data_IF_510596270198
#
_entry.id   IF_510596270198
#
_cell.length_a   1.000
_cell.length_b   1.000
_cell.length_c   1.000
_cell.angle_alpha   90.00
_cell.angle_beta   90.00
_cell.angle_gamma   90.00
#
_symmetry.space_group_name_H-M   'P 1'
#
loop_
_entity.id
_entity.type
_entity.pdbx_description
1 polymer ?
#
# COMPACT_ATOMS: atom_id res chain seq x y z
N UNK A 1 14.34 -16.03 6.20
CA UNK A 1 13.76 -14.93 7.07
C UNK A 1 12.36 -15.11 7.46
N UNK A 2 11.49 -15.24 6.08
CA UNK A 2 9.80 -15.26 6.25
C UNK A 2 9.71 -16.47 6.58
N UNK A 3 10.51 -17.62 6.22
CA UNK A 3 9.46 -18.93 6.88
C UNK A 3 9.60 -18.92 8.38
N UNK A 4 10.15 -18.34 8.86
CA UNK A 4 10.52 -18.24 10.70
C UNK A 4 9.02 -17.83 11.14
N UNK A 5 8.46 -16.73 10.42
CA UNK A 5 7.41 -15.73 10.64
C UNK A 5 6.06 -16.83 11.30
N UNK A 6 5.71 -17.11 12.49
CA UNK A 6 4.57 -17.76 12.67
C UNK A 6 3.37 -17.05 12.92
N UNK A 7 3.13 -16.25 11.30
CA UNK A 7 1.81 -15.98 10.94
C UNK A 7 1.10 -16.65 10.75
N UNK A 8 -0.45 -17.34 11.14
CA UNK A 8 -0.62 -18.38 10.85
C UNK A 8 -1.41 -18.00 9.25
N UNK A 9 -2.17 -16.77 9.47
CA UNK A 9 -2.47 -15.75 7.72
C UNK A 9 -1.52 -16.11 7.05
N UNK A 10 -0.51 -15.55 6.94
CA UNK A 10 1.07 -15.62 6.19
C UNK A 10 1.14 -16.77 5.59
N UNK A 11 1.19 -17.91 6.60
CA UNK A 11 1.19 -19.04 6.30
C UNK A 11 0.23 -19.86 5.13
N UNK A 12 -1.24 -19.50 5.73
CA UNK A 12 -2.02 -20.53 4.58
C UNK A 12 -2.08 -19.32 3.33
N UNK A 13 -1.76 -17.78 3.47
CA UNK A 13 -1.75 -17.61 2.18
C UNK A 13 -0.97 -17.49 1.39
N UNK A 14 0.53 -18.06 1.72
CA UNK A 14 1.34 -18.51 1.28
C UNK A 14 1.13 -20.38 0.47
N UNK A 15 0.62 -20.92 1.26
CA UNK A 15 0.19 -22.38 1.01
C UNK A 15 -1.00 -22.29 0.11
N UNK A 16 -2.28 -21.69 -0.49
CA UNK A 16 -2.67 -21.35 -1.34
C UNK A 16 -2.30 -20.62 -2.72
N UNK A 17 -1.08 -19.71 -2.28
CA UNK A 17 -0.39 -19.12 -3.82
C UNK A 17 -0.97 -17.96 -3.80
N UNK A 18 -1.45 -16.75 -2.64
CA UNK A 18 -2.12 -15.81 -2.69
C UNK A 18 -1.23 -14.93 -2.60
N UNK A 19 -0.06 -14.59 -2.72
CA UNK A 19 1.22 -13.48 -2.38
C UNK A 19 0.84 -12.06 -2.14
N UNK A 20 0.07 -11.75 -2.71
CA UNK A 20 -0.57 -10.34 -2.54
C UNK A 20 -0.47 -10.06 -0.90
N UNK A 21 -1.97 -10.95 -0.73
CA UNK A 21 -2.43 -11.06 0.90
C UNK A 21 -0.83 -11.46 1.63
N UNK A 22 -0.14 -12.44 1.65
CA UNK A 22 0.82 -12.66 2.34
C UNK A 22 2.17 -11.35 2.14
N UNK A 23 2.32 -10.94 1.05
CA UNK A 23 3.07 -9.45 1.68
C UNK A 23 2.64 -8.30 2.36
N UNK A 24 1.37 -8.58 2.71
CA UNK A 24 0.64 -7.59 3.53
C UNK A 24 1.44 -7.73 5.20
N UNK A 25 1.83 -8.95 5.36
CA UNK A 25 2.32 -9.59 6.97
C UNK A 25 3.43 -8.60 6.72
N UNK A 26 4.58 -9.25 5.74
CA UNK A 26 5.96 -9.22 5.31
C UNK A 26 6.12 -7.70 5.37
N UNK A 27 5.50 -6.81 4.86
CA UNK A 27 5.57 -5.15 4.70
C UNK A 27 6.09 -4.80 6.10
N UNK A 28 4.76 -4.73 6.77
CA UNK A 28 4.52 -4.61 8.22
C UNK A 28 6.15 -5.01 8.63
N UNK A 29 6.34 -6.77 8.86
CA UNK A 29 7.13 -7.33 9.74
C UNK A 29 8.72 -5.99 9.36
N UNK A 30 8.88 -6.34 7.85
CA UNK A 30 9.76 -5.25 7.54
C UNK A 30 9.83 -3.86 7.92
N UNK A 31 8.86 -3.16 8.02
CA UNK A 31 9.38 -2.18 8.60
C UNK A 31 9.16 -1.87 9.85
N UNK A 32 8.27 -3.02 10.66
CA UNK A 32 8.53 -2.94 12.36
C UNK A 32 9.75 -3.02 12.88
N UNK A 33 10.36 -4.55 12.26
CA UNK A 33 11.68 -5.28 12.91
C UNK A 33 13.14 -4.29 11.75
N UNK A 34 12.76 -3.61 10.74
CA UNK A 34 13.79 -3.08 10.08
C UNK A 34 13.63 -1.13 9.97
N UNK A 35 12.85 -0.50 9.79
CA UNK A 35 12.29 0.72 9.38
C UNK A 35 12.60 0.54 8.09
N UNK A 36 12.95 1.80 7.96
CA UNK A 36 12.89 2.06 6.47
C UNK A 36 11.72 2.56 5.81
N UNK A 37 11.75 2.27 4.32
CA UNK A 37 10.61 2.44 3.39
C UNK A 37 10.12 1.49 2.79
N UNK A 38 9.00 1.15 2.42
CA UNK A 38 8.76 -0.38 1.94
C UNK A 38 7.72 0.69 0.76
N UNK A 39 7.99 0.05 -0.62
CA UNK A 39 7.22 0.84 -1.84
C UNK A 39 6.95 -0.70 -2.55
N UNK A 40 5.86 -0.90 -3.18
CA UNK A 40 5.11 -1.66 -4.13
C UNK A 40 6.38 -1.64 -5.55
N UNK A 41 6.38 -3.11 -5.66
CA UNK A 41 7.50 -3.04 -7.06
C UNK A 41 7.00 -2.61 -8.37
N UNK A 42 5.41 -2.03 -8.66
CA UNK A 42 4.33 -1.54 -9.91
C UNK A 42 4.11 0.13 -9.15
N UNK A 43 4.59 0.48 -8.16
CA UNK A 43 5.09 1.57 -7.78
C UNK A 43 5.89 2.85 -9.19
N UNK A 44 5.18 3.88 -9.78
CA UNK A 44 6.21 4.51 -10.57
C UNK A 44 6.23 5.49 -10.02
N UNK A 45 7.73 6.46 -9.66
CA UNK A 45 8.16 7.83 -8.79
C UNK A 45 7.77 8.40 -10.12
N UNK A 46 7.19 9.71 -10.04
CA UNK A 46 7.52 11.10 -11.05
C UNK A 46 8.36 11.96 -10.52
N UNK A 47 8.54 12.08 -9.33
CA UNK A 47 9.39 12.87 -8.49
C UNK A 47 10.04 12.21 -7.64
N UNK A 48 11.38 12.88 -6.69
CA UNK A 48 11.96 12.20 -5.34
C UNK A 48 10.79 12.91 -4.31
N UNK A 49 10.90 11.79 -3.27
CA UNK A 49 9.82 12.58 -2.43
C UNK A 49 10.26 12.32 -1.05
N UNK A 50 11.40 13.04 -0.79
CA UNK A 50 12.37 13.18 0.19
C UNK A 50 11.44 13.79 1.32
N UNK A 51 10.40 14.97 0.92
CA UNK A 51 9.75 15.86 1.41
C UNK A 51 8.66 15.32 2.24
N UNK A 52 8.32 14.13 1.89
CA UNK A 52 6.97 13.30 2.82
C UNK A 52 7.81 12.68 4.01
N UNK A 53 9.32 12.01 4.06
CA UNK A 53 9.82 11.28 5.07
C UNK A 53 10.23 11.96 6.18
N UNK A 54 9.52 12.82 6.42
CA UNK A 54 9.73 13.24 7.85
C UNK A 54 9.14 13.32 9.41
N UNK A 55 8.82 12.09 9.40
CA UNK A 55 7.88 11.63 10.06
C UNK A 55 7.94 10.24 10.80
N UNK A 56 7.87 9.60 12.00
CA UNK A 56 8.39 8.61 12.32
C UNK A 56 7.36 7.56 11.50
N UNK A 57 6.09 7.77 11.37
CA UNK A 57 5.29 6.78 10.77
C UNK A 57 5.02 7.43 9.20
N UNK A 58 5.04 7.28 7.97
CA UNK A 58 4.42 8.00 6.55
C UNK A 58 3.44 6.85 5.84
N UNK A 59 2.58 7.56 5.78
CA UNK A 59 1.58 6.88 4.53
C UNK A 59 0.81 7.89 4.15
N UNK A 60 -0.16 7.67 3.03
CA UNK A 60 -1.42 8.11 2.26
C UNK A 60 -2.77 7.28 2.73
N UNK A 61 -3.80 8.51 2.05
CA UNK A 61 -5.07 7.82 2.18
C UNK A 61 -5.14 6.93 0.91
N UNK A 62 -5.72 5.56 1.54
CA UNK A 62 -6.22 4.96 -0.29
C UNK A 62 -7.79 5.26 -0.37
N UNK A 63 -8.07 5.63 -1.37
CA UNK A 63 -9.17 6.25 -2.03
C UNK A 63 -9.41 5.31 -3.03
N UNK A 64 -10.91 4.51 -3.46
CA UNK A 64 -10.99 3.73 -3.95
C UNK A 64 -11.30 4.77 -5.63
N UNK A 65 -10.94 3.96 -6.86
CA UNK A 65 -10.89 4.32 -7.87
C UNK A 65 -11.85 5.05 -8.60
N UNK A 66 -12.75 5.46 -7.90
CA UNK A 66 -14.57 6.09 -8.12
C UNK A 66 -14.58 6.59 -6.86
N UNK A 67 -13.69 7.06 -6.08
CA UNK A 67 -14.41 7.94 -4.90
C UNK A 67 -15.18 7.66 -4.09
N UNK A 68 -16.24 6.49 -4.15
CA UNK A 68 -17.30 5.78 -3.58
C UNK A 68 -16.66 4.57 -2.63
N UNK A 69 -16.84 5.52 -1.38
CA UNK A 69 -16.80 4.77 -0.17
C UNK A 69 -18.16 4.55 0.55
N UNK A 70 -18.60 3.62 0.77
CA UNK A 70 -19.65 3.55 2.00
C UNK A 70 -20.08 5.19 3.01
N UNK A 71 -20.30 6.33 2.68
CA UNK A 71 -20.44 7.38 3.71
C UNK A 71 -21.61 6.84 5.03
N UNK A 72 -22.13 5.89 4.58
CA UNK A 72 -23.09 5.62 5.73
C UNK A 72 -22.61 4.84 7.00
N UNK A 73 -20.74 4.58 6.86
CA UNK A 73 -20.00 4.13 7.78
C UNK A 73 -19.55 4.90 8.82
N UNK A 74 -19.40 6.06 8.58
CA UNK A 74 -18.63 7.10 9.19
C UNK A 74 -19.57 8.59 9.78
N UNK A 75 -19.27 8.62 10.75
CA UNK A 75 -19.88 10.04 11.35
C UNK A 75 -19.54 11.34 10.23
N UNK A 76 -20.00 12.73 11.05
CA UNK A 76 -19.74 13.60 10.15
C UNK A 76 -17.84 14.33 10.66
N UNK A 77 -17.84 13.65 11.67
CA UNK A 77 -16.83 14.03 12.15
C UNK A 77 -14.98 13.12 11.53
N UNK A 78 -15.73 12.21 10.73
CA UNK A 78 -15.37 10.99 10.14
C UNK A 78 -14.58 9.73 11.30
N UNK A 79 -15.31 9.65 12.18
CA UNK A 79 -15.16 8.51 12.88
C UNK A 79 -16.20 7.23 12.48
N UNK A 80 -15.49 6.34 12.61
CA UNK A 80 -16.67 4.96 12.04
C UNK A 80 -17.65 5.14 13.42
N UNK A 81 -18.94 4.57 12.55
CA UNK A 81 -20.03 4.97 13.89
C UNK A 81 -20.03 3.19 14.58
N UNK A 82 -20.59 3.61 15.80
CA UNK A 82 -20.80 2.60 16.46
C UNK A 82 -21.55 1.09 16.14
N UNK A 83 -21.63 -0.12 16.10
CA UNK A 83 -22.26 -0.81 15.33
C UNK A 83 -21.04 -1.43 14.55
N UNK A 84 -20.48 -0.07 13.81
CA UNK A 84 -19.65 -0.59 12.09
C UNK A 84 -18.46 -1.95 12.62
N UNK A 85 -18.43 -2.89 11.97
CA UNK A 85 -16.88 -3.68 12.11
C UNK A 85 -15.77 -3.02 11.58
N UNK A 86 -15.85 -2.32 10.57
CA UNK A 86 -15.01 -1.43 9.76
C UNK A 86 -15.37 -0.92 8.60
N UNK A 87 -14.76 0.48 8.26
CA UNK A 87 -14.91 0.87 7.03
C UNK A 87 -14.13 0.43 6.21
N UNK A 88 -14.78 0.19 5.01
CA UNK A 88 -14.38 -0.23 3.15
C UNK A 88 -14.01 0.59 2.52
N UNK A 89 -13.67 0.87 1.76
CA UNK A 89 -12.98 1.56 0.51
C UNK A 89 -12.77 2.78 1.04
N UNK A 90 -12.39 3.29 2.29
CA UNK A 90 -11.76 4.40 2.52
C UNK A 90 -10.82 4.02 3.75
N UNK A 91 -9.01 4.06 3.33
CA UNK A 91 -8.12 3.74 4.12
C UNK A 91 -6.85 3.80 4.19
N UNK A 92 -5.97 3.52 4.43
CA UNK A 92 -4.18 3.99 4.55
C UNK A 92 -3.91 3.00 3.59
N UNK A 93 -3.28 3.89 2.48
CA UNK A 93 -2.01 3.06 1.42
C UNK A 93 -1.13 2.42 2.39
N UNK A 94 -1.02 0.98 1.33
CA UNK A 94 0.35 -0.01 2.21
C UNK A 94 0.69 -0.18 1.00
N UNK A 95 0.78 0.88 0.18
CA UNK A 95 1.75 0.43 -1.14
C UNK A 95 3.07 1.42 -1.41
N UNK A 96 3.09 2.43 -0.60
CA UNK A 96 3.99 2.70 -0.71
C UNK A 96 4.19 3.83 1.73
N UNK A 97 5.06 3.17 2.60
CA UNK A 97 5.05 3.46 3.65
C UNK A 97 6.52 3.85 4.33
N UNK A 98 6.55 4.65 5.19
CA UNK A 98 7.71 4.61 5.65
C UNK A 98 7.79 4.28 7.18
N UNK A 99 8.97 4.44 7.78
CA UNK A 99 8.78 4.08 9.46
C UNK A 99 9.96 3.90 10.29
N UNK A 100 9.98 4.74 11.16
CA UNK A 100 11.19 4.57 12.10
C UNK A 100 11.06 2.44 12.68
N UNK A 101 11.92 1.61 12.91
CA UNK A 101 12.32 0.85 13.50
C UNK A 101 11.74 0.62 14.66
N UNK A 102 10.51 -0.76 15.31
CA UNK A 102 9.37 -0.06 16.17
C UNK A 102 8.69 0.18 16.52
N UNK A 103 7.82 0.92 15.41
CA UNK A 103 7.11 1.88 15.43
C UNK A 103 5.56 1.49 16.14
N UNK A 104 5.38 1.64 17.47
CA UNK A 104 4.12 0.97 17.73
C UNK A 104 2.57 0.95 17.13
N UNK A 105 2.68 1.87 16.34
CA UNK A 105 1.40 1.12 14.92
C UNK A 105 1.57 0.33 14.07
N UNK A 106 2.93 -0.13 13.61
CA UNK A 106 3.41 -1.14 13.43
C UNK A 106 3.24 -2.77 13.95
N UNK A 107 3.28 -2.91 15.41
CA UNK A 107 3.00 -3.92 16.08
C UNK A 107 1.27 -3.76 16.35
N UNK A 108 0.52 -3.28 16.37
CA UNK A 108 -0.63 -2.86 16.11
C UNK A 108 -1.46 -3.62 15.37
N UNK A 109 -0.93 -3.43 14.21
CA UNK A 109 -1.02 -4.44 12.71
C UNK A 109 -0.27 -5.47 12.97
N UNK A 110 0.55 -5.73 13.05
CA UNK A 110 1.21 -7.13 13.36
C UNK A 110 0.70 -8.10 14.47
N UNK A 111 -0.21 -7.79 15.26
CA UNK A 111 -0.94 -8.29 16.10
C UNK A 111 -1.76 -9.02 15.76
N UNK A 112 -2.89 -8.10 14.84
CA UNK A 112 -3.98 -8.39 14.42
C UNK A 112 -3.58 -9.42 13.76
N UNK A 113 -2.58 -9.69 12.75
CA UNK A 113 -2.37 -10.49 11.81
C UNK A 113 -1.87 -11.99 12.72
N UNK A 114 -1.40 -11.55 13.95
CA UNK A 114 -1.18 -12.89 14.09
C UNK A 114 -2.40 -13.75 14.53
N UNK A 115 -3.56 -13.06 15.03
CA UNK A 115 -4.76 -13.66 15.28
C UNK A 115 -5.83 -13.75 14.21
N UNK A 116 -5.63 -13.13 12.64
CA UNK A 116 -6.49 -13.67 11.79
C UNK A 116 -6.08 -15.06 11.30
N UNK A 117 -6.91 -15.76 10.32
CA UNK A 117 -6.87 -16.86 9.99
C UNK A 117 -7.38 -16.05 8.18
N UNK A 118 -6.46 -16.68 7.26
CA UNK A 118 -7.14 -16.72 5.86
C UNK A 118 -7.56 -17.64 5.55
N UNK A 119 -7.82 -18.56 6.06
CA UNK A 119 -8.55 -19.96 5.65
C UNK A 119 -9.59 -20.52 6.73
N UNK A 120 -10.88 -20.34 6.66
CA UNK A 120 -12.08 -20.57 7.41
C UNK A 120 -12.32 -22.13 7.36
N UNK A 121 -12.57 -22.53 8.76
CA UNK A 121 -12.92 -23.88 9.41
C UNK A 121 -13.69 -24.83 8.15
N UNK A 122 -14.36 -23.90 7.12
CA UNK A 122 -15.06 -24.71 6.04
C UNK A 122 -14.31 -24.79 4.86
N UNK A 123 -13.10 -24.17 5.08
CA UNK A 123 -11.82 -24.04 3.67
C UNK A 123 -12.14 -23.26 2.91
N UNK A 124 -12.87 -22.14 3.04
CA UNK A 124 -13.27 -21.10 1.94
C UNK A 124 -11.97 -19.99 2.49
N UNK A 125 -11.50 -19.30 1.84
CA UNK A 125 -10.72 -17.89 2.08
C UNK A 125 -11.44 -16.56 2.15
N UNK A 126 -10.72 -15.98 3.51
CA UNK A 126 -11.25 -14.74 3.86
C UNK A 126 -11.51 -13.17 3.04
N UNK A 127 -11.13 -13.64 1.35
CA UNK A 127 -10.84 -12.54 0.97
C UNK A 127 -11.60 -11.68 0.72
N UNK A 128 -13.15 -11.75 1.16
CA UNK A 128 -14.38 -11.33 1.04
C UNK A 128 -14.55 -10.67 2.37
N UNK A 129 -13.67 -10.29 3.48
CA UNK A 129 -13.85 -9.80 4.53
C UNK A 129 -12.48 -8.46 4.63
N UNK A 130 -11.97 -8.18 5.02
CA UNK A 130 -11.01 -6.73 5.52
C UNK A 130 -9.88 -7.48 4.32
N UNK A 131 -9.22 -6.45 3.65
CA UNK A 131 -7.97 -6.43 2.89
C UNK A 131 -7.01 -5.30 3.84
N UNK A 132 -5.83 -5.49 3.41
CA UNK A 132 -4.67 -4.70 3.48
C UNK A 132 -5.15 -3.27 4.00
N UNK A 133 -5.22 -2.33 3.11
CA UNK A 133 -6.13 -1.01 3.44
C UNK A 133 -6.88 -0.36 4.61
N UNK A 134 -8.20 -1.72 4.94
CA UNK A 134 -8.87 -1.39 6.09
C UNK A 134 -8.33 -1.94 7.17
N UNK A 135 -7.84 -2.85 7.33
CA UNK A 135 -7.00 -3.45 8.10
C UNK A 135 -6.08 -2.21 8.78
N UNK A 136 -5.43 -1.60 7.99
CA UNK A 136 -4.58 -1.13 8.67
C UNK A 136 -5.04 0.24 8.57
N UNK A 137 -6.08 1.20 8.48
CA UNK A 137 -6.73 2.11 9.22
C UNK A 137 -7.56 1.79 10.16
N UNK A 138 -8.30 0.79 10.29
CA UNK A 138 -9.04 0.09 11.37
C UNK A 138 -7.75 0.14 12.61
N UNK A 139 -6.21 -0.14 12.48
CA UNK A 139 -5.69 0.03 13.82
C UNK A 139 -4.80 1.87 14.14
N UNK A 140 -5.17 2.26 12.59
CA UNK A 140 -4.81 3.89 12.84
C UNK A 140 -5.80 4.57 13.47
N UNK A 141 -7.00 4.03 13.82
CA UNK A 141 -8.02 4.68 14.26
C UNK A 141 -7.71 5.50 15.99
N UNK A 142 -6.96 4.33 16.75
CA UNK A 142 -5.91 4.00 17.87
C UNK A 142 -4.77 5.15 18.00
N UNK A 143 -4.45 4.92 17.22
CA UNK A 143 -3.88 6.81 17.06
C UNK A 143 -4.32 8.32 16.64
N UNK A 144 -6.05 8.12 16.59
CA UNK A 144 -6.46 9.32 16.38
C UNK A 144 -7.19 9.60 14.51
N UNK A 145 -6.93 8.47 13.74
CA UNK A 145 -6.81 8.47 12.20
C UNK A 145 -8.67 8.44 12.24
N UNK A 146 -8.97 9.57 11.33
CA UNK A 146 -10.33 9.51 10.83
C UNK A 146 -10.66 9.42 8.89
N UNK A 147 -11.71 8.51 8.87
CA UNK A 147 -11.70 8.27 7.36
C UNK A 147 -12.58 9.66 6.80
N UNK A 148 -11.64 10.49 6.30
CA UNK A 148 -11.38 11.98 5.74
C UNK A 148 -10.08 12.13 4.58
N UNK A 149 -10.50 12.68 3.46
CA UNK A 149 -9.60 12.25 2.71
C UNK A 149 -8.47 13.82 2.89
N UNK A 150 -7.95 14.16 3.70
CA UNK A 150 -7.39 15.03 4.34
C UNK A 150 -5.97 14.67 4.65
N UNK A 151 -4.59 15.87 5.13
CA UNK A 151 -3.44 15.00 5.44
C UNK A 151 -3.70 15.32 7.15
N UNK A 152 -3.19 14.20 7.62
CA UNK A 152 -3.68 14.04 8.65
C UNK A 152 -2.35 13.82 9.89
N UNK A 153 -2.19 14.74 11.12
CA UNK A 153 -0.87 14.02 12.11
C UNK A 153 -1.91 13.38 13.38
N UNK A 154 -1.24 12.29 13.25
CA UNK A 154 -2.02 11.17 14.53
C UNK A 154 -0.96 11.13 15.71
N UNK A 155 -1.64 10.18 16.53
CA UNK A 155 -0.37 10.44 17.52
C UNK A 155 0.68 9.46 17.12
N UNK A 156 1.81 9.61 18.23
CA UNK A 156 3.39 8.89 18.15
C UNK A 156 4.47 9.15 16.50
N UNK A 157 4.13 10.53 16.03
CA UNK A 157 4.52 11.18 15.33
C UNK A 157 4.44 10.17 13.51
N UNK A 158 2.91 9.90 13.43
CA UNK A 158 2.62 9.20 12.67
C UNK A 158 1.62 10.61 11.51
N UNK A 159 1.88 10.42 10.52
CA UNK A 159 1.57 11.39 9.13
C UNK A 159 0.64 10.39 8.36
N UNK A 160 -0.49 10.76 8.47
CA UNK A 160 -1.21 10.38 7.09
C UNK A 160 -1.46 11.37 5.66
N UNK A 161 -0.73 11.36 4.74
CA UNK A 161 -1.42 12.34 3.91
C UNK A 161 -2.28 12.28 3.25
N UNK A 162 -2.81 13.24 2.52
CA UNK A 162 -4.40 13.15 1.36
C UNK A 162 -3.60 12.57 -0.03
N UNK A 163 -4.83 11.47 -0.04
CA UNK A 163 -4.55 10.90 -1.70
C UNK A 163 -4.30 11.84 -2.90
N UNK A 164 -4.27 12.46 -3.00
CA UNK A 164 -4.32 13.65 -4.09
C UNK A 164 -2.56 13.76 -4.38
N UNK A 165 -1.83 13.39 -3.17
CA UNK A 165 -0.33 13.45 -3.02
C UNK A 165 0.58 12.14 -3.48
N UNK A 166 0.21 11.00 -3.77
CA UNK A 166 -0.03 9.90 -4.28
C UNK A 166 -0.36 8.85 -4.58
N UNK A 167 -0.60 7.73 -5.88
CA UNK A 167 -1.28 7.14 -6.36
C UNK A 167 -2.06 8.00 -7.13
N UNK A 168 -2.15 8.73 -7.54
CA UNK A 168 -2.76 10.04 -8.34
C UNK A 168 -2.40 10.44 -9.92
N UNK A 169 -3.33 10.60 -10.64
CA UNK A 169 -2.63 10.69 -12.36
C UNK A 169 -2.52 12.41 -11.91
N UNK A 170 -2.83 13.15 -10.57
CA UNK A 170 -2.34 14.55 -10.07
C UNK A 170 -0.86 14.89 -10.42
N UNK A 171 -0.83 15.86 -10.90
CA UNK A 171 0.46 16.74 -11.25
C UNK A 171 1.39 16.41 -9.62
N UNK A 172 0.92 17.18 -8.83
CA UNK A 172 1.33 17.47 -7.61
C UNK A 172 1.65 15.45 -6.70
N UNK A 173 1.22 14.85 -7.17
CA UNK A 173 1.25 13.74 -6.65
C UNK A 173 2.91 13.18 -7.58
N UNK A 174 3.47 12.57 -6.04
CA UNK A 174 4.75 12.18 -6.25
C UNK A 174 5.05 10.29 -7.10
N UNK A 175 3.99 10.22 -7.45
CA UNK A 175 3.49 8.39 -7.90
C UNK A 175 2.47 8.01 -8.32
N UNK A 176 2.75 6.86 -9.28
CA UNK A 176 1.46 6.28 -9.02
C UNK A 176 1.35 5.26 -9.32
N UNK A 177 0.77 4.18 -7.97
CA UNK A 177 0.69 2.77 -8.08
C UNK A 177 0.31 2.28 -9.19
N UNK A 178 0.50 1.83 -10.18
CA UNK A 178 0.36 0.71 -11.60
C UNK A 178 -0.71 -0.19 -11.69
N UNK A 179 -1.29 -0.77 -10.50
CA UNK A 179 -1.90 -1.64 -10.05
C UNK A 179 -2.34 -2.93 -10.84
N UNK A 180 -0.91 -3.37 -10.51
CA UNK A 180 -0.68 -4.50 -11.83
C UNK A 180 -1.17 -5.65 -11.53
N UNK A 181 -2.46 -5.97 -10.04
CA UNK A 181 -3.81 -6.46 -9.99
C UNK A 181 -3.29 -8.18 -10.45
N UNK A 182 -1.93 -8.54 -11.00
CA UNK A 182 -1.83 -9.78 -11.17
C UNK A 182 -2.45 -11.19 -10.47
N UNK A 183 -3.05 -10.84 -9.46
CA UNK A 183 -3.44 -11.67 -8.54
C UNK A 183 -5.04 -11.87 -8.52
N UNK A 184 -5.48 -11.43 -9.40
CA UNK A 184 -7.33 -11.19 -9.67
C UNK A 184 -7.26 -12.02 -10.62
N UNK A 185 -8.65 -13.10 -10.83
CA UNK A 185 -9.19 -14.13 -11.39
C UNK A 185 -9.61 -13.30 -12.64
N UNK A 186 -8.85 -12.56 -14.14
CA UNK A 186 -8.81 -12.12 -15.01
C UNK A 186 -9.66 -13.16 -16.17
N UNK A 187 -10.78 -12.28 -16.85
CA UNK A 187 -11.12 -13.70 -18.15
C UNK A 187 -10.05 -13.11 -18.94
N UNK A 188 -9.29 -14.07 -20.47
CA UNK A 188 -8.42 -14.18 -21.08
C UNK A 188 -8.46 -12.60 -21.89
N UNK A 189 -9.21 -12.26 -22.38
CA UNK A 189 -10.15 -10.74 -23.05
C UNK A 189 -9.81 -9.62 -22.04
N UNK A 190 -9.61 -9.89 -20.52
CA UNK A 190 -9.72 -8.90 -19.45
C UNK A 190 -8.16 -8.39 -19.09
N UNK A 191 -7.58 -9.63 -19.41
CA UNK A 191 -5.88 -9.98 -19.43
C UNK A 191 -5.44 -8.96 -20.53
N UNK A 192 -5.94 -9.15 -21.78
CA UNK A 192 -5.21 -8.50 -22.88
C UNK A 192 -5.48 -7.35 -22.55
N UNK A 193 -6.90 -6.57 -21.97
CA UNK A 193 -7.04 -5.07 -22.03
C UNK A 193 -6.13 -4.40 -21.12
N UNK A 194 -5.66 -4.78 -19.71
CA UNK A 194 -5.00 -4.90 -18.88
C UNK A 194 -3.63 -4.96 -19.45
N UNK A 195 -2.90 -5.53 -19.71
CA UNK A 195 -1.67 -5.80 -20.80
C UNK A 195 -1.31 -4.23 -21.63
N UNK A 196 -2.32 -3.94 -22.08
CA UNK A 196 -2.63 -3.08 -23.32
C UNK A 196 -2.62 -1.72 -22.72
N UNK A 197 -3.82 -1.89 -21.69
CA UNK A 197 -3.62 -0.72 -20.57
C UNK A 197 -2.71 -0.31 -19.75
N UNK A 198 -1.46 -1.38 -19.36
CA UNK A 198 -0.40 -1.23 -18.74
C UNK A 198 0.58 -0.67 -19.84
N UNK A 199 0.71 -1.34 -21.21
CA UNK A 199 1.63 -0.50 -22.03
C UNK A 199 1.45 0.54 -22.31
N UNK A 200 -0.29 1.02 -23.00
CA UNK A 200 -1.06 2.63 -22.72
C UNK A 200 -0.15 3.32 -21.69
N UNK A 201 -0.53 2.97 -20.80
CA UNK A 201 -0.54 3.78 -19.61
C UNK A 201 1.33 4.35 -19.42
N UNK A 202 2.00 3.20 -19.62
CA UNK A 202 3.53 3.68 -19.62
C UNK A 202 3.64 4.55 -20.35
N UNK A 203 3.36 4.03 -21.60
CA UNK A 203 3.60 5.16 -22.68
C UNK A 203 2.89 6.51 -22.86
N UNK A 204 1.66 6.72 -22.23
CA UNK A 204 1.45 7.01 -22.10
C UNK A 204 1.87 8.17 -20.55
N UNK A 205 2.29 8.01 -19.92
CA UNK A 205 3.39 8.40 -18.80
C UNK A 205 4.62 8.70 -19.41
N UNK A 206 5.22 7.99 -20.31
CA UNK A 206 5.95 8.35 -20.79
C UNK A 206 6.43 9.57 -21.86
N UNK A 207 4.89 9.30 -22.62
CA UNK A 207 4.98 10.54 -23.69
C UNK A 207 4.31 11.79 -23.12
N UNK A 208 3.66 12.15 -22.05
CA UNK A 208 3.17 13.23 -21.54
C UNK A 208 4.17 13.90 -20.32
N UNK A 209 4.79 13.22 -19.94
CA UNK A 209 5.89 13.63 -18.93
C UNK A 209 7.46 13.35 -18.70
N UNK A 210 7.84 12.29 -19.91
CA UNK A 210 9.16 12.00 -20.00
C UNK A 210 9.99 12.32 -21.35
N UNK A 211 9.18 13.54 -22.15
CA UNK A 211 10.21 13.76 -23.36
C UNK A 211 11.07 14.57 -23.28
N UNK A 212 11.15 15.35 -21.94
CA UNK A 212 12.18 16.38 -21.53
C UNK A 212 13.23 15.95 -20.44
N UNK A 213 12.75 14.44 -20.00
CA UNK A 213 13.95 14.00 -19.63
C UNK A 213 14.71 13.27 -20.09
N UNK A 214 15.52 14.11 -20.76
CA UNK A 214 17.03 13.88 -21.21
C UNK A 214 17.74 12.75 -20.46
N UNK A 215 17.56 11.23 -20.44
CA UNK A 215 18.30 10.31 -19.56
C UNK A 215 19.89 10.89 -20.26
N UNK A 216 20.03 11.87 -19.80
CA UNK A 216 22.11 11.88 -20.03
C UNK A 216 22.47 11.18 -18.86
N UNK A 217 22.86 9.89 -19.17
CA UNK A 217 23.34 8.98 -18.27
C UNK A 217 23.79 8.32 -19.30
N UNK A 218 25.63 8.39 -20.06
CA UNK A 218 25.52 7.42 -20.68
C UNK A 218 25.70 5.74 -19.71
N UNK A 219 24.66 4.99 -20.29
CA UNK A 219 24.98 3.31 -19.70
C UNK A 219 25.85 3.02 -19.80
N UNK A 220 27.51 3.81 -20.28
CA UNK A 220 28.46 2.89 -20.42
C UNK A 220 29.41 3.48 -19.09
N UNK A 221 29.19 4.32 -18.28
CA UNK A 221 30.23 4.43 -17.11
C UNK A 221 29.37 3.83 -16.17
N UNK A 222 28.30 3.24 -15.61
CA UNK A 222 28.02 2.13 -14.88
C UNK A 222 28.14 0.80 -14.27
N UNK A 223 28.57 0.32 -15.94
CA UNK A 223 29.35 -0.85 -16.16
C UNK A 223 30.65 -0.88 -15.58
N UNK A 224 31.67 0.01 -15.03
CA UNK A 224 32.79 -0.13 -15.48
C UNK A 224 33.29 -0.26 -13.33
N UNK A 225 32.75 -0.05 -12.52
CA UNK A 225 33.01 -0.33 -11.30
C UNK A 225 32.42 -0.60 -10.01
N UNK A 226 32.41 -2.32 -10.58
CA UNK A 226 31.53 -2.91 -9.27
C UNK A 226 32.80 -4.19 -9.26
N UNK A 227 33.53 -3.38 -8.15
CA UNK A 227 34.54 -4.81 -7.32
C UNK A 227 33.97 -6.28 -7.18
N UNK A 228 34.07 -7.06 -8.07
CA UNK A 228 33.59 -8.44 -7.42
C UNK A 228 34.09 -8.79 -6.07
N UNK A 229 33.53 -8.84 -5.34
CA UNK A 229 33.63 -9.94 -4.23
C UNK A 229 33.12 -11.36 -4.00
#
# INVERSE_FOLDING_TARGET
MIRNLDYRYLKDALKVGKYAFACDVVRAYALYTEGGIYMDSDVFLKRRFDEFINHDFVTFIDTPENGRYDKGQVDNEGNRKEGVKAVCGLGVDITFMASVKGHPYMATVLDDYKMRRFIRDDGTLTMDELIGPDIYALHAESFGFKYKNQTQMLSDDMVVYESKLYNSFDKKAFAVHCCAHSWAKMSFMDKCKTMTKKILSFVNLYKKDYRHLKYDVEINEIIGRCPRA
#
